data_IF_888395425515
#
_entry.id   IF_888395425515
#
_cell.length_a   1.000
_cell.length_b   1.000
_cell.length_c   1.000
_cell.angle_alpha   90.00
_cell.angle_beta   90.00
_cell.angle_gamma   90.00
#
_symmetry.space_group_name_H-M   'P 1'
#
loop_
_entity.id
_entity.type
_entity.pdbx_description
1 polymer ?
#
# COMPACT_ATOMS: atom_id res chain seq x y z
N UNK A 1 11.26 -10.89 -7.47
CA UNK A 1 12.40 -9.89 -6.75
C UNK A 1 12.04 -8.69 -6.23
N UNK A 2 11.06 -9.17 -5.75
CA UNK A 2 9.87 -7.52 -5.35
C UNK A 2 10.62 -7.29 -3.41
N UNK A 3 10.34 -8.64 -2.95
CA UNK A 3 10.64 -8.78 -1.46
C UNK A 3 12.24 -7.70 -1.18
N UNK A 4 12.70 -8.36 -1.76
CA UNK A 4 14.41 -8.00 -1.21
C UNK A 4 14.55 -6.39 -1.36
N UNK A 5 13.99 -5.73 -2.64
CA UNK A 5 13.88 -4.35 -2.51
C UNK A 5 13.18 -3.27 -1.20
N UNK A 6 12.06 -4.24 -0.63
CA UNK A 6 11.28 -3.75 0.37
C UNK A 6 12.55 -3.46 1.54
N UNK A 7 12.96 -4.22 2.02
CA UNK A 7 13.68 -4.81 3.08
C UNK A 7 15.22 -3.63 2.63
N UNK A 8 15.52 -3.21 1.33
CA UNK A 8 16.45 -1.96 1.21
C UNK A 8 15.89 -0.86 1.41
N UNK A 9 14.79 -0.72 1.31
CA UNK A 9 13.95 0.60 1.21
C UNK A 9 13.65 0.78 2.73
N UNK A 10 13.34 -0.12 3.62
CA UNK A 10 13.27 0.19 5.18
C UNK A 10 14.71 0.86 6.01
N UNK A 11 15.46 -0.39 5.51
CA UNK A 11 16.92 0.13 6.03
C UNK A 11 17.25 1.44 5.88
N UNK A 12 16.85 2.13 4.65
CA UNK A 12 17.53 3.51 4.70
C UNK A 12 16.47 4.97 5.28
N UNK A 13 14.90 4.31 5.36
CA UNK A 13 14.41 4.68 6.15
C UNK A 13 13.95 5.20 7.57
N UNK A 14 15.16 4.12 7.81
CA UNK A 14 15.37 3.73 9.82
C UNK A 14 13.95 3.73 10.59
N UNK A 15 13.29 2.62 9.73
CA UNK A 15 11.78 2.10 10.11
C UNK A 15 12.10 1.67 11.92
N UNK A 16 11.71 2.42 12.87
CA UNK A 16 11.87 1.38 14.03
C UNK A 16 11.05 0.20 14.32
N UNK A 17 10.05 -0.08 13.51
CA UNK A 17 9.08 -1.26 13.22
C UNK A 17 9.94 -2.56 12.65
N UNK A 18 10.07 -3.52 13.42
CA UNK A 18 10.23 -4.69 12.89
C UNK A 18 9.18 -5.86 12.25
N UNK A 19 10.05 -5.02 10.82
CA UNK A 19 8.92 -6.05 9.89
C UNK A 19 8.90 -7.27 9.71
N UNK A 20 8.37 -8.50 9.65
CA UNK A 20 8.48 -10.05 9.88
C UNK A 20 8.56 -10.26 8.24
N UNK A 21 9.45 -10.28 7.71
CA UNK A 21 9.88 -10.45 6.24
C UNK A 21 9.54 -11.27 5.76
N UNK A 22 10.61 -12.34 6.61
CA UNK A 22 10.05 -13.55 6.35
C UNK A 22 8.88 -14.85 6.44
N UNK A 23 7.65 -13.70 7.16
CA UNK A 23 6.60 -14.45 7.38
C UNK A 23 5.46 -13.76 5.82
N UNK A 24 6.10 -12.54 5.64
CA UNK A 24 5.60 -12.15 4.78
C UNK A 24 5.71 -12.59 3.41
N UNK A 25 7.11 -13.15 2.75
CA UNK A 25 7.16 -13.64 1.99
C UNK A 25 6.02 -15.19 1.73
N UNK A 26 6.11 -15.35 2.91
CA UNK A 26 5.20 -16.80 2.49
C UNK A 26 3.30 -16.78 2.48
N UNK A 27 3.04 -15.19 2.42
CA UNK A 27 1.91 -14.98 1.41
C UNK A 27 0.50 -15.30 2.91
N UNK A 28 0.96 -15.60 4.26
CA UNK A 28 -0.07 -15.72 5.31
C UNK A 28 -0.75 -14.49 5.67
N UNK A 29 -2.07 -14.97 5.17
CA UNK A 29 -3.29 -13.59 5.33
C UNK A 29 -2.96 -12.82 6.73
N UNK A 30 -2.75 -13.53 7.83
CA UNK A 30 -2.46 -12.81 8.77
C UNK A 30 -1.47 -11.79 9.01
N UNK A 31 -0.10 -12.15 8.72
CA UNK A 31 1.18 -11.18 9.33
C UNK A 31 0.91 -10.20 8.45
N UNK A 32 0.69 -10.56 6.82
CA UNK A 32 0.38 -10.00 5.13
C UNK A 32 -0.55 -8.92 6.13
N UNK A 33 -2.04 -8.75 6.82
CA UNK A 33 -2.77 -7.91 7.08
C UNK A 33 -2.32 -7.02 8.21
N UNK A 34 -1.68 -7.52 8.93
CA UNK A 34 -1.16 -6.60 10.07
C UNK A 34 0.18 -5.95 9.77
N UNK A 35 0.60 -6.49 8.66
CA UNK A 35 1.26 -5.13 7.71
C UNK A 35 0.52 -4.08 7.50
N UNK A 36 -0.13 -4.66 6.29
CA UNK A 36 -0.76 -3.20 5.77
C UNK A 36 -1.45 -2.28 6.50
N UNK A 37 -1.78 -3.15 7.60
CA UNK A 37 -2.41 -2.00 8.76
C UNK A 37 -1.93 -0.70 9.41
N UNK A 38 -0.54 -1.73 9.65
CA UNK A 38 0.47 -0.48 10.46
C UNK A 38 0.75 0.43 8.98
N UNK A 39 1.01 -0.58 7.57
CA UNK A 39 1.78 0.38 6.82
C UNK A 39 0.61 1.52 6.52
N UNK A 40 -0.81 1.31 6.23
CA UNK A 40 -1.23 2.86 6.13
C UNK A 40 -1.35 3.45 7.06
N UNK A 41 -1.04 3.41 8.56
CA UNK A 41 -1.28 4.35 9.65
C UNK A 41 0.56 5.06 9.38
N UNK A 42 1.65 4.46 8.69
CA UNK A 42 2.82 4.72 8.49
C UNK A 42 2.88 5.13 7.32
N UNK A 43 2.19 5.50 6.18
CA UNK A 43 1.89 6.49 5.29
C UNK A 43 1.53 7.78 5.53
N UNK A 44 -0.40 7.17 6.28
CA UNK A 44 -0.86 8.75 6.41
C UNK A 44 0.01 9.87 7.43
N UNK A 45 0.97 8.93 8.32
CA UNK A 45 1.53 9.82 9.12
C UNK A 45 2.50 10.97 7.97
N UNK A 46 3.35 10.30 7.31
CA UNK A 46 4.40 10.53 6.16
C UNK A 46 4.29 10.89 4.86
N UNK A 47 2.90 10.83 4.10
CA UNK A 47 2.59 11.67 2.63
C UNK A 47 2.13 13.02 2.97
N UNK A 48 2.83 13.92 2.35
CA UNK A 48 2.92 15.16 2.24
C UNK A 48 1.86 16.13 1.10
N UNK A 49 0.97 14.66 0.67
CA UNK A 49 0.21 14.96 -0.13
C UNK A 49 0.21 15.37 -2.00
N UNK A 50 1.48 14.62 -2.28
CA UNK A 50 2.14 14.40 -3.90
C UNK A 50 1.47 13.85 -4.28
N UNK A 51 0.77 13.85 -6.05
CA UNK A 51 0.53 12.98 -7.03
C UNK A 51 1.39 12.03 -6.98
N UNK A 52 0.69 11.12 -7.15
CA UNK A 52 1.80 9.88 -7.22
C UNK A 52 0.76 9.02 -8.79
N UNK A 53 1.87 9.19 -9.36
CA UNK A 53 1.38 8.11 -11.46
C UNK A 53 1.76 6.78 -11.16
N UNK A 54 1.05 6.16 -10.21
CA UNK A 54 1.06 4.86 -10.23
C UNK A 54 1.34 3.97 -11.47
N UNK A 55 0.76 4.30 -12.67
CA UNK A 55 1.00 3.89 -14.04
C UNK A 55 2.51 4.01 -14.74
N UNK A 56 2.75 5.28 -14.73
CA UNK A 56 4.50 5.64 -14.84
C UNK A 56 5.35 5.05 -14.17
N UNK A 57 4.94 5.10 -12.99
CA UNK A 57 5.58 4.47 -11.77
C UNK A 57 6.23 3.01 -12.67
N UNK A 58 5.18 2.27 -12.93
CA UNK A 58 5.40 0.58 -13.62
C UNK A 58 5.82 0.45 -14.94
N UNK A 59 6.31 1.46 -15.59
CA UNK A 59 6.66 1.75 -17.28
C UNK A 59 5.63 1.37 -17.55
N UNK A 60 4.35 1.74 -17.32
CA UNK A 60 3.27 1.70 -18.41
C UNK A 60 2.56 0.08 -17.90
N UNK A 61 2.78 -0.72 -17.63
CA UNK A 61 2.46 -2.34 -17.33
C UNK A 61 1.05 -1.99 -16.07
N UNK A 62 0.33 -2.56 -16.92
CA UNK A 62 -1.31 -2.91 -16.34
C UNK A 62 -1.14 -3.77 -15.08
N UNK A 63 -1.88 -3.54 -13.99
CA UNK A 63 -1.81 -4.34 -12.66
C UNK A 63 -2.70 -5.63 -13.46
N UNK A 64 -2.42 -6.79 -13.17
CA UNK A 64 -3.03 -7.92 -13.83
C UNK A 64 -4.14 -8.21 -12.69
N UNK A 65 -5.14 -7.84 -12.90
CA UNK A 65 -6.39 -7.86 -11.67
C UNK A 65 -7.87 -7.27 -12.72
N UNK A 66 -8.85 -8.49 -13.18
CA UNK A 66 -9.97 -8.27 -13.33
C UNK A 66 -10.42 -7.03 -12.22
N UNK A 67 -11.01 -6.15 -12.33
CA UNK A 67 -11.64 -5.18 -11.50
C UNK A 67 -12.92 -5.53 -11.90
N UNK A 68 -14.17 -6.74 -10.55
CA UNK A 68 -14.75 -6.97 -10.41
C UNK A 68 -15.38 -7.11 -9.07
N UNK A 69 -14.71 -6.52 -8.11
CA UNK A 69 -15.03 -6.56 -6.26
C UNK A 69 -15.73 -5.30 -6.50
N UNK A 70 -16.91 -4.67 -6.81
CA UNK A 70 -17.85 -3.75 -6.57
C UNK A 70 -18.03 -3.71 -5.40
N UNK A 71 -17.21 -2.70 -4.63
CA UNK A 71 -16.94 -2.48 -3.15
C UNK A 71 -18.25 -2.09 -2.59
N UNK A 72 -19.11 -3.00 -1.70
CA UNK A 72 -20.37 -2.56 -1.22
C UNK A 72 -19.86 -1.48 -0.16
N UNK A 73 -20.43 -0.34 0.01
CA UNK A 73 -19.82 0.40 1.18
C UNK A 73 -20.02 0.40 2.15
N UNK A 74 -19.12 0.82 3.21
CA UNK A 74 -18.87 0.16 4.68
C UNK A 74 -20.23 1.31 5.33
N UNK A 75 -20.95 0.74 6.11
CA UNK A 75 -22.20 1.76 6.69
C UNK A 75 -21.26 2.52 7.36
N UNK A 76 -21.55 4.13 7.31
CA UNK A 76 -20.51 4.46 8.05
C UNK A 76 -19.24 5.55 7.61
N UNK A 77 -18.99 5.28 6.48
CA UNK A 77 -17.75 5.50 6.26
C UNK A 77 -17.42 7.06 5.84
N UNK A 78 -17.12 8.17 6.69
CA UNK A 78 -16.40 9.60 5.61
C UNK A 78 -16.83 9.30 4.16
N UNK A 79 -17.49 10.48 3.87
CA UNK A 79 -17.86 10.84 2.05
C UNK A 79 -16.38 10.86 1.52
N UNK A 80 -15.43 10.24 1.11
CA UNK A 80 -14.20 10.68 0.45
C UNK A 80 -14.41 11.79 -0.49
N UNK A 81 -13.91 12.99 -0.20
CA UNK A 81 -13.60 14.25 -0.96
C UNK A 81 -13.81 13.85 -2.45
N UNK A 82 -14.49 13.75 -3.37
CA UNK A 82 -13.84 13.87 -4.88
C UNK A 82 -13.04 14.97 -5.08
N UNK A 83 -12.04 14.56 -5.42
CA UNK A 83 -11.38 15.68 -6.54
C UNK A 83 -11.82 15.82 -7.55
N UNK A 84 -11.79 17.27 -8.02
CA UNK A 84 -12.79 17.79 -9.00
C UNK A 84 -11.43 17.69 -9.93
N UNK A 85 -11.72 16.56 -11.23
CA UNK A 85 -11.20 16.17 -12.57
C UNK A 85 -11.75 17.86 -13.25
N UNK A 86 -11.09 18.64 -13.62
CA UNK A 86 -11.09 19.62 -14.69
C UNK A 86 -11.31 18.49 -15.65
#
# INVERSE_FOLDING_TARGET
MDMLFLQYSFKKVNIDKIVPVDKLIKGMFQDNFEFLQWFKKFFDANYDGAEYDALTARCGEPLCGKSGLARKPLPGAPRAIACPTG
#
